data_IF_568562897562
#
_entry.id   IF_568562897562
#
_cell.length_a   1.000
_cell.length_b   1.000
_cell.length_c   1.000
_cell.angle_alpha   90.00
_cell.angle_beta   90.00
_cell.angle_gamma   90.00
#
_symmetry.space_group_name_H-M   'P 1'
#
loop_
_entity.id
_entity.type
_entity.pdbx_description
1 polymer ?
#
# COMPACT_ATOMS: atom_id res chain seq x y z
N UNK A 1 13.75 -7.59 -2.43
CA UNK A 1 11.97 -6.35 -2.29
C UNK A 1 10.93 -7.35 -2.45
N UNK A 2 10.08 -7.03 -1.41
CA UNK A 2 8.77 -7.64 -1.65
C UNK A 2 7.79 -6.73 -1.96
N UNK A 3 7.23 -7.25 -3.25
CA UNK A 3 6.15 -6.81 -4.06
C UNK A 3 5.02 -7.39 -3.85
N UNK A 4 3.79 -6.60 -3.26
CA UNK A 4 2.55 -7.17 -3.43
C UNK A 4 1.96 -6.90 -4.25
N UNK A 5 0.55 -7.82 -4.45
CA UNK A 5 -0.17 -7.27 -5.69
C UNK A 5 -1.66 -6.76 -4.70
N UNK A 6 -1.78 -6.07 -5.06
CA UNK A 6 -3.59 -5.19 -4.44
C UNK A 6 -4.38 -4.12 -5.34
N UNK A 7 -5.65 -3.59 -4.77
CA UNK A 7 -6.19 -3.04 -5.60
C UNK A 7 -5.91 -1.36 -5.15
N UNK A 8 -5.37 -1.12 -6.28
CA UNK A 8 -4.74 0.84 -6.33
C UNK A 8 -6.24 1.77 -6.59
N UNK A 9 -6.58 2.30 -5.38
CA UNK A 9 -8.03 3.53 -5.91
C UNK A 9 -7.68 4.13 -6.62
N UNK A 10 -6.19 4.54 -7.10
CA UNK A 10 -6.14 5.87 -7.73
C UNK A 10 -6.15 5.14 -9.12
N UNK A 11 -5.99 3.87 -9.76
CA UNK A 11 -5.81 2.55 -10.80
C UNK A 11 -6.71 2.64 -11.07
N UNK A 12 -7.77 2.37 -9.95
CA UNK A 12 -9.07 1.33 -10.25
C UNK A 12 -9.03 -0.54 -10.67
N UNK A 13 -7.66 -0.59 -10.35
CA UNK A 13 -7.85 -2.03 -10.72
C UNK A 13 -6.37 -3.00 -9.52
N UNK A 14 -6.08 -3.64 -9.86
CA UNK A 14 -5.18 -4.64 -8.92
C UNK A 14 -3.84 -4.26 -9.13
N UNK A 15 -2.88 -3.42 -8.94
CA UNK A 15 -1.65 -3.65 -9.17
C UNK A 15 -0.46 -3.83 -8.47
N UNK A 16 0.57 -3.60 -8.37
CA UNK A 16 2.10 -4.16 -7.72
C UNK A 16 2.57 -2.89 -7.08
N UNK A 17 2.30 -3.08 -5.52
CA UNK A 17 2.94 -2.23 -4.60
C UNK A 17 4.46 -2.81 -4.02
N UNK A 18 5.19 -1.47 -4.54
CA UNK A 18 6.12 -1.99 -3.92
C UNK A 18 6.67 -1.15 -2.48
N UNK A 19 6.77 -2.32 -1.43
CA UNK A 19 6.90 -1.73 0.17
C UNK A 19 8.53 -0.91 -0.14
N UNK A 20 8.16 0.30 0.65
CA UNK A 20 8.88 1.48 1.04
C UNK A 20 10.01 0.62 2.18
N UNK A 21 11.44 0.64 1.95
CA UNK A 21 12.15 0.03 2.56
C UNK A 21 12.75 1.14 3.65
N UNK A 22 12.53 0.86 5.18
CA UNK A 22 12.96 2.09 6.40
C UNK A 22 11.94 2.58 6.58
N UNK A 23 10.72 2.37 5.75
CA UNK A 23 8.87 3.42 6.34
C UNK A 23 8.44 2.67 8.10
N UNK A 24 8.29 3.68 8.60
CA UNK A 24 7.76 3.29 9.51
C UNK A 24 6.47 4.31 9.89
N UNK A 25 4.90 4.22 9.88
CA UNK A 25 4.78 2.98 9.82
C UNK A 25 4.87 2.40 8.01
N UNK A 26 4.27 1.22 8.15
CA UNK A 26 4.86 0.61 6.87
C UNK A 26 4.28 0.87 5.56
N UNK A 27 5.02 1.48 4.33
CA UNK A 27 4.31 2.24 3.21
C UNK A 27 4.05 1.37 2.06
N UNK A 28 3.74 1.39 1.26
CA UNK A 28 3.66 0.67 0.18
C UNK A 28 3.11 2.09 -0.95
N UNK A 29 3.99 1.80 -2.30
CA UNK A 29 3.85 2.74 -3.49
C UNK A 29 3.74 1.37 -4.33
N UNK A 30 2.54 2.46 -5.32
CA UNK A 30 2.08 1.57 -6.80
C UNK A 30 2.57 2.07 -7.43
N UNK A 31 3.53 1.29 -8.15
CA UNK A 31 4.07 0.85 -9.39
C UNK A 31 3.67 1.69 -10.53
N UNK A 32 2.16 2.16 -11.07
CA UNK A 32 1.68 2.61 -12.19
C UNK A 32 1.44 4.05 -12.05
N UNK A 33 0.79 4.23 -10.52
CA UNK A 33 0.40 5.53 -10.17
C UNK A 33 1.34 6.35 -9.92
N UNK A 34 2.03 5.48 -8.94
CA UNK A 34 3.55 6.24 -7.84
C UNK A 34 2.78 6.95 -6.79
N UNK A 35 0.93 6.43 -6.67
CA UNK A 35 0.58 6.43 -5.28
C UNK A 35 0.84 5.53 -3.83
N UNK A 36 1.06 6.58 -2.51
CA UNK A 36 1.64 5.78 -1.32
C UNK A 36 0.48 5.53 -0.79
N UNK A 37 0.21 4.27 -0.31
CA UNK A 37 -0.49 3.04 0.66
C UNK A 37 0.58 3.18 2.21
N UNK A 38 -0.19 4.21 3.38
CA UNK A 38 0.46 3.39 4.48
C UNK A 38 -0.41 2.48 5.30
N UNK A 39 0.21 1.57 5.92
CA UNK A 39 -0.27 0.53 6.40
C UNK A 39 0.10 0.74 7.67
N UNK A 40 -1.32 1.63 8.37
CA UNK A 40 -0.94 2.04 9.85
C UNK A 40 -0.94 0.20 11.12
N UNK A 41 0.06 -0.18 11.70
CA UNK A 41 -0.37 -1.11 12.94
C UNK A 41 -1.36 -1.02 13.50
N UNK A 42 -2.08 -1.29 13.17
CA UNK A 42 -3.83 -1.49 13.42
C UNK A 42 -3.85 -2.89 14.22
N UNK A 43 -4.33 -2.77 15.41
CA UNK A 43 -3.89 -4.10 16.66
C UNK A 43 -4.90 -4.88 16.26
N UNK A 44 -6.12 -4.94 15.55
CA UNK A 44 -6.94 -5.76 14.77
C UNK A 44 -6.81 -6.33 12.93
N UNK A 45 -6.16 -7.31 13.35
CA UNK A 45 -5.61 -7.96 11.97
C UNK A 45 -6.76 -8.97 11.57
N UNK A 46 -7.88 -8.18 10.65
CA UNK A 46 -8.32 -8.88 9.82
C UNK A 46 -8.87 -8.54 8.04
N UNK A 47 -8.54 -6.83 8.10
CA UNK A 47 -8.66 -6.15 7.01
C UNK A 47 -8.03 -4.56 6.80
N UNK A 48 -7.07 -4.96 6.59
CA UNK A 48 -5.87 -3.50 6.43
C UNK A 48 -6.25 -3.08 5.15
N UNK A 49 -7.24 -2.43 4.78
CA UNK A 49 -8.36 -1.45 3.92
C UNK A 49 -6.58 -0.36 3.74
N UNK A 50 -6.10 -0.52 2.90
CA UNK A 50 -5.09 0.23 2.16
C UNK A 50 -6.00 1.60 2.15
N UNK A 51 -6.01 2.58 2.87
CA UNK A 51 -6.45 3.61 2.88
C UNK A 51 -5.45 4.94 2.18
N UNK A 52 -5.60 5.54 0.83
CA UNK A 52 -4.72 6.25 0.11
C UNK A 52 -4.75 7.62 1.02
N UNK A 53 -3.25 7.77 1.19
CA UNK A 53 -2.94 9.02 1.40
C UNK A 53 -2.52 9.90 0.21
N UNK A 54 -3.47 11.15 0.70
CA UNK A 54 -3.70 12.38 -0.50
C UNK A 54 -2.89 13.60 -0.72
#
# INVERSE_FOLDING_TARGET
MSTVISWCMDCGHDTALDSVPQAMPTEYICRDCTAAYIVEPSPVADSAQLHAVA
#
